data_IF_770592008019
#
_entry.id   IF_770592008019
#
_cell.length_a   1.000
_cell.length_b   1.000
_cell.length_c   1.000
_cell.angle_alpha   90.00
_cell.angle_beta   90.00
_cell.angle_gamma   90.00
#
_symmetry.space_group_name_H-M   'P 1'
#
loop_
_entity.id
_entity.type
_entity.pdbx_description
1 polymer ?
#
# COMPACT_ATOMS: atom_id res chain seq x y z
N UNK A 1 9.21 37.72 32.48
CA UNK A 1 7.99 37.50 31.81
C UNK A 1 8.22 35.94 31.43
N UNK A 2 8.04 35.03 32.51
CA UNK A 2 8.02 33.51 32.19
C UNK A 2 6.49 33.12 31.72
N UNK A 3 6.85 32.27 30.80
CA UNK A 3 5.64 30.79 30.11
C UNK A 3 6.10 29.50 30.37
N UNK A 4 5.60 29.18 31.38
CA UNK A 4 5.23 27.67 31.97
C UNK A 4 4.52 27.01 30.72
N UNK A 5 4.46 26.10 29.98
CA UNK A 5 3.77 24.77 29.90
C UNK A 5 4.18 23.75 29.17
N UNK A 6 4.45 22.57 30.22
CA UNK A 6 5.18 21.76 29.70
C UNK A 6 4.07 20.94 28.74
N UNK A 7 4.33 18.73 28.01
CA UNK A 7 4.64 18.72 27.63
C UNK A 7 3.12 17.82 26.95
N UNK A 8 2.29 17.88 25.98
CA UNK A 8 1.38 16.60 25.73
C UNK A 8 1.35 15.74 25.16
N UNK A 9 1.52 14.47 26.00
CA UNK A 9 1.73 13.13 25.83
C UNK A 9 0.09 12.66 25.22
N UNK A 10 0.08 12.25 23.91
CA UNK A 10 -1.17 11.35 23.51
C UNK A 10 -0.52 10.25 23.09
N UNK A 11 -0.82 9.22 24.24
CA UNK A 11 -1.35 7.65 24.19
C UNK A 11 -2.47 7.56 23.63
N UNK A 12 -3.37 6.78 22.55
CA UNK A 12 -4.36 6.22 22.59
C UNK A 12 -4.61 4.63 21.68
N UNK A 13 -4.23 4.16 22.78
CA UNK A 13 -4.89 2.67 22.10
C UNK A 13 -5.54 1.85 20.90
N UNK A 14 -4.87 1.20 20.18
CA UNK A 14 -5.95 0.56 19.92
C UNK A 14 -7.51 0.00 19.64
N UNK A 15 -7.50 0.64 18.43
CA UNK A 15 -9.19 0.28 17.46
C UNK A 15 -8.89 -1.35 16.52
N UNK A 16 -8.91 -2.02 17.20
CA UNK A 16 -9.42 -3.61 16.31
C UNK A 16 -10.63 -3.72 16.35
N UNK A 17 -11.35 -3.26 15.52
CA UNK A 17 -12.64 -3.39 15.11
C UNK A 17 -12.54 -3.42 13.83
N UNK A 18 -12.99 -4.59 13.16
CA UNK A 18 -13.46 -5.02 11.63
C UNK A 18 -13.18 -3.82 10.57
N UNK A 19 -12.01 -4.03 9.72
CA UNK A 19 -11.46 -3.49 8.52
C UNK A 19 -13.01 -4.08 7.42
N UNK A 20 -13.30 -4.95 8.17
CA UNK A 20 -14.68 -5.89 7.09
C UNK A 20 -15.94 -4.79 7.26
N UNK A 21 -15.89 -3.78 7.46
CA UNK A 21 -17.20 -2.70 6.90
C UNK A 21 -16.81 -1.74 5.70
N UNK A 22 -15.24 -0.98 5.85
CA UNK A 22 -15.14 -0.66 4.63
C UNK A 22 -14.72 -1.41 3.38
N UNK A 23 -15.16 -2.46 3.59
CA UNK A 23 -14.62 -3.23 2.17
C UNK A 23 -16.63 -3.76 1.37
N UNK A 24 -17.52 -3.17 2.26
CA UNK A 24 -18.39 -3.52 1.76
C UNK A 24 -19.26 -2.63 0.61
N UNK A 25 -18.16 -1.78 0.06
CA UNK A 25 -18.74 -0.89 -0.65
C UNK A 25 -18.41 -1.03 -2.26
N UNK A 26 -17.09 -2.14 -2.35
CA UNK A 26 -16.84 -2.64 -3.55
C UNK A 26 -17.55 -3.95 -4.26
N UNK A 27 -18.20 -4.63 -3.71
CA UNK A 27 -18.62 -5.65 -4.24
C UNK A 27 -19.41 -5.32 -5.73
N UNK A 28 -18.75 -5.51 -6.65
CA UNK A 28 -19.62 -5.27 -7.49
C UNK A 28 -19.76 -7.15 -8.07
N UNK A 29 -20.61 -7.30 -8.91
CA UNK A 29 -21.21 -8.87 -9.06
C UNK A 29 -20.31 -9.30 -10.32
N UNK A 30 -19.79 -10.85 -10.16
CA UNK A 30 -18.64 -11.57 -10.21
C UNK A 30 -18.65 -11.64 -11.94
N UNK A 31 -17.93 -11.16 -12.30
CA UNK A 31 -17.41 -11.67 -14.03
C UNK A 31 -15.78 -11.97 -13.84
N UNK A 32 -14.99 -13.03 -13.69
CA UNK A 32 -14.12 -13.28 -13.61
C UNK A 32 -12.91 -12.38 -14.36
N UNK A 33 -12.81 -11.43 -14.05
CA UNK A 33 -11.44 -10.22 -14.68
C UNK A 33 -10.75 -10.47 -13.69
N UNK A 34 -9.58 -10.69 -13.31
CA UNK A 34 -8.61 -10.22 -12.12
C UNK A 34 -8.63 -9.22 -11.65
N UNK A 35 -8.47 -8.34 -10.50
CA UNK A 35 -8.85 -7.29 -10.32
C UNK A 35 -7.59 -6.44 -11.10
N UNK A 36 -8.01 -5.27 -12.07
CA UNK A 36 -6.89 -4.55 -12.61
C UNK A 36 -6.12 -4.45 -11.82
N UNK A 37 -4.58 -4.11 -11.89
CA UNK A 37 -3.66 -3.49 -10.86
C UNK A 37 -3.84 -2.06 -10.38
N UNK A 38 -4.08 -1.65 -9.30
CA UNK A 38 -4.49 -0.27 -8.98
C UNK A 38 -3.47 0.44 -8.63
N UNK A 39 -3.23 1.84 -9.84
CA UNK A 39 -3.02 2.40 -10.36
C UNK A 39 -2.48 3.32 -9.33
N UNK A 40 -0.94 3.48 -8.84
CA UNK A 40 -0.49 4.91 -8.06
C UNK A 40 0.08 5.99 -8.58
N UNK A 41 -0.68 6.81 -8.29
CA UNK A 41 -0.75 8.43 -8.64
C UNK A 41 0.16 9.16 -7.62
N UNK A 42 1.49 9.79 -8.36
CA UNK A 42 2.02 10.84 -8.01
C UNK A 42 1.98 12.44 -8.33
N UNK A 43 2.12 13.10 -7.73
CA UNK A 43 1.67 14.73 -8.97
C UNK A 43 2.98 15.60 -7.83
N UNK A 44 3.40 16.04 -8.61
CA UNK A 44 4.30 17.11 -8.51
C UNK A 44 4.18 18.86 -8.98
N UNK A 45 4.61 19.65 -8.61
CA UNK A 45 5.19 20.78 -9.47
C UNK A 45 6.14 21.52 -9.55
N UNK A 46 6.71 22.14 -10.91
CA UNK A 46 8.12 22.28 -10.86
C UNK A 46 8.96 23.24 -11.78
N UNK A 47 8.89 24.68 -11.55
CA UNK A 47 8.92 26.06 -12.70
C UNK A 47 7.51 26.00 -13.51
N UNK A 48 6.51 26.11 -12.64
CA UNK A 48 5.08 26.36 -13.14
C UNK A 48 3.93 25.63 -13.96
N UNK A 49 5.39 23.60 -13.81
CA UNK A 49 4.62 23.14 -14.58
C UNK A 49 3.74 21.70 -13.35
N UNK A 50 2.57 21.35 -13.92
CA UNK A 50 2.04 20.00 -13.09
C UNK A 50 2.64 18.28 -13.67
N UNK A 51 3.13 18.24 -13.04
CA UNK A 51 3.74 16.98 -13.35
C UNK A 51 2.78 15.59 -12.34
N UNK A 52 2.26 14.66 -13.46
CA UNK A 52 2.02 13.38 -12.96
C UNK A 52 2.01 12.54 -13.52
N UNK A 53 2.49 11.63 -12.22
CA UNK A 53 3.04 10.26 -12.98
C UNK A 53 2.13 9.14 -12.04
N UNK A 54 1.75 7.75 -13.33
CA UNK A 54 0.79 7.06 -13.12
C UNK A 54 1.78 5.99 -13.02
N UNK A 55 1.69 5.13 -12.06
CA UNK A 55 2.65 3.74 -11.89
C UNK A 55 1.21 2.69 -11.99
N UNK A 56 1.44 1.69 -12.53
CA UNK A 56 0.80 0.32 -12.50
C UNK A 56 1.78 -0.90 -12.64
N UNK A 57 2.04 -1.90 -11.32
CA UNK A 57 2.37 -2.42 -11.14
C UNK A 57 1.52 -3.83 -10.78
N UNK A 58 2.59 -4.93 -12.44
CA UNK A 58 1.30 -6.24 -12.07
C UNK A 58 2.61 -6.64 -11.94
N UNK A 59 2.39 -7.51 -10.83
CA UNK A 59 3.30 -8.78 -9.75
C UNK A 59 2.67 -9.80 -10.25
N UNK A 60 3.50 -10.67 -10.64
CA UNK A 60 3.19 -12.47 -10.65
C UNK A 60 4.26 -12.76 -9.80
N UNK A 61 3.81 -13.89 -9.24
CA UNK A 61 4.64 -14.75 -8.33
C UNK A 61 4.05 -16.52 -8.29
N UNK A 62 4.79 -17.20 -9.21
CA UNK A 62 5.04 -18.29 -9.63
C UNK A 62 4.30 -18.67 -10.54
N UNK A 63 4.17 -17.67 -11.65
CA UNK A 63 2.79 -18.00 -12.36
C UNK A 63 1.21 -17.29 -12.17
N UNK A 64 1.15 -16.85 -10.57
CA UNK A 64 0.10 -16.22 -10.04
C UNK A 64 0.23 -14.74 -10.36
N UNK A 65 -0.78 -14.17 -10.58
CA UNK A 65 -0.94 -12.51 -10.16
C UNK A 65 -1.24 -12.70 -8.88
N UNK A 66 -0.50 -11.29 -8.00
CA UNK A 66 -0.84 -11.23 -6.72
C UNK A 66 -1.34 -9.77 -7.06
N UNK A 67 -2.41 -9.49 -5.79
CA UNK A 67 -3.34 -8.44 -5.94
C UNK A 67 -3.00 -7.43 -4.31
N UNK A 68 -1.25 -7.46 -4.41
CA UNK A 68 -0.73 -6.25 -3.34
C UNK A 68 -1.20 -5.43 -4.15
N UNK A 69 -1.15 -4.71 -3.31
CA UNK A 69 -1.08 -3.02 -3.27
C UNK A 69 0.51 -2.25 -3.09
N UNK A 70 1.34 -2.19 -4.30
CA UNK A 70 2.03 -1.33 -4.38
C UNK A 70 2.32 0.29 -4.53
N UNK A 71 2.36 1.42 -3.45
CA UNK A 71 2.51 2.54 -3.81
C UNK A 71 4.04 3.32 -3.98
N UNK A 72 4.44 4.08 -4.93
CA UNK A 72 5.51 4.62 -5.36
C UNK A 72 5.11 6.27 -4.45
N UNK A 73 6.52 6.55 -3.84
CA UNK A 73 6.15 7.86 -2.87
C UNK A 73 6.58 9.29 -3.52
N UNK A 74 6.69 10.25 -3.10
CA UNK A 74 7.13 11.47 -4.43
C UNK A 74 9.03 11.06 -4.34
N UNK A 75 9.39 10.58 -3.27
CA UNK A 75 10.60 10.13 -3.21
C UNK A 75 11.09 8.56 -4.07
N UNK A 76 10.12 8.32 -4.53
CA UNK A 76 10.47 7.25 -5.61
C UNK A 76 10.31 6.01 -4.89
N UNK A 77 10.36 5.95 -3.63
CA UNK A 77 10.33 4.57 -3.04
C UNK A 77 8.76 4.04 -3.13
N UNK A 78 8.93 2.22 -3.26
CA UNK A 78 7.97 1.29 -3.08
C UNK A 78 7.53 1.15 -1.45
N UNK A 79 6.37 1.63 -1.22
CA UNK A 79 5.30 1.05 0.24
C UNK A 79 4.43 0.14 -0.47
N UNK A 80 3.59 -0.47 0.92
CA UNK A 80 2.38 -1.66 0.67
C UNK A 80 1.85 -1.26 2.26
N UNK A 81 0.45 -1.52 2.20
CA UNK A 81 -0.27 -1.54 3.12
C UNK A 81 0.34 -2.84 4.02
N UNK A 82 0.56 -3.67 3.26
CA UNK A 82 0.80 -5.29 4.09
C UNK A 82 2.57 -4.67 4.98
N UNK A 83 2.77 -3.88 4.89
CA UNK A 83 4.54 -3.82 5.27
C UNK A 83 4.56 -1.86 5.80
N UNK A 84 3.81 -1.65 6.65
CA UNK A 84 3.47 -0.04 6.75
C UNK A 84 4.59 0.53 7.36
N UNK A 85 5.66 0.13 8.11
CA UNK A 85 6.62 0.44 8.46
C UNK A 85 8.40 0.37 7.78
N UNK A 86 8.05 -0.33 6.24
CA UNK A 86 9.22 -0.49 4.69
C UNK A 86 8.65 0.55 3.99
N UNK A 87 9.81 0.56 3.42
CA UNK A 87 10.02 1.32 2.06
C UNK A 87 11.01 0.91 1.74
N UNK A 88 11.34 0.35 0.04
CA UNK A 88 11.55 -0.21 -0.43
C UNK A 88 12.40 0.73 -1.81
N UNK A 89 13.60 0.48 -2.22
CA UNK A 89 13.74 1.04 -3.87
C UNK A 89 13.39 0.13 -4.92
N UNK A 90 12.54 -1.05 -4.46
CA UNK A 90 12.26 -1.29 -5.40
C UNK A 90 10.97 -2.42 -5.63
N UNK A 91 9.92 -2.57 -6.31
CA UNK A 91 9.06 -3.20 -6.39
C UNK A 91 9.28 -4.90 -6.29
N UNK A 92 10.01 -5.12 -6.60
CA UNK A 92 10.59 -6.55 -6.27
C UNK A 92 11.04 -7.27 -5.21
N UNK A 93 11.84 -5.68 -3.91
CA UNK A 93 12.08 -6.13 -2.91
C UNK A 93 11.02 -5.93 -1.57
N UNK A 94 9.86 -5.20 -2.19
CA UNK A 94 8.68 -5.39 -1.37
C UNK A 94 8.11 -6.81 -1.65
N UNK A 95 7.98 -7.11 -2.37
CA UNK A 95 7.30 -8.73 -2.88
C UNK A 95 7.86 -9.43 -2.47
N UNK A 96 9.30 -9.57 -2.05
CA UNK A 96 10.28 -10.51 -1.53
C UNK A 96 9.87 -10.10 0.14
N UNK A 97 9.66 -9.42 0.75
CA UNK A 97 9.74 -9.27 1.94
C UNK A 97 8.28 -9.82 2.36
N UNK A 98 7.27 -9.56 0.96
CA UNK A 98 5.75 -9.58 1.46
C UNK A 98 5.64 -11.05 1.24
N UNK A 99 5.93 -11.68 0.38
CA UNK A 99 6.08 -13.36 0.69
C UNK A 99 6.99 -13.62 1.30
N UNK A 100 8.27 -13.54 1.99
CA UNK A 100 8.70 -14.24 3.74
C UNK A 100 7.93 -13.54 4.73
N UNK A 101 6.77 -12.44 4.42
CA UNK A 101 6.21 -12.14 5.66
C UNK A 101 4.71 -13.03 5.51
N UNK A 102 4.22 -13.23 4.76
CA UNK A 102 2.72 -13.86 4.17
C UNK A 102 2.73 -14.92 3.65
N UNK A 103 3.81 -15.93 3.66
CA UNK A 103 3.82 -17.32 2.88
C UNK A 103 2.52 -17.70 2.59
N UNK A 104 1.62 -17.86 3.64
CA UNK A 104 -0.10 -18.21 2.96
C UNK A 104 -0.34 -17.83 1.96
N UNK A 105 -0.54 -16.42 1.61
CA UNK A 105 -1.38 -15.55 0.97
C UNK A 105 -0.76 -15.87 -0.51
N UNK A 106 0.74 -16.32 -0.51
CA UNK A 106 1.20 -16.60 -1.86
C UNK A 106 1.21 -18.59 -2.19
N UNK A 107 0.81 -19.11 -1.00
CA UNK A 107 0.87 -20.59 -1.38
C UNK A 107 -0.84 -20.68 -1.94
N UNK A 108 -0.45 -21.18 -2.82
CA UNK A 108 -1.86 -21.73 -4.09
C UNK A 108 -2.67 -22.93 -3.00
N UNK A 109 -3.88 -22.57 -2.84
CA UNK A 109 -4.92 -23.80 -2.15
C UNK A 109 -4.55 -25.17 -3.20
N UNK A 110 -4.40 -26.07 -2.76
CA UNK A 110 -3.92 -27.21 -3.14
C UNK A 110 -5.14 -28.16 -4.26
#
# INVERSE_FOLDING_TARGET
MASATGPEKTEAVAATESLGSELAESVRPRGETPPAPAPSVSTARHEGHEIMVTTTYEVVVDGRPVTARLHVDDSGMVSSPGLPYHRFASALDAVRVLVSTYPGDFRGGT
#
